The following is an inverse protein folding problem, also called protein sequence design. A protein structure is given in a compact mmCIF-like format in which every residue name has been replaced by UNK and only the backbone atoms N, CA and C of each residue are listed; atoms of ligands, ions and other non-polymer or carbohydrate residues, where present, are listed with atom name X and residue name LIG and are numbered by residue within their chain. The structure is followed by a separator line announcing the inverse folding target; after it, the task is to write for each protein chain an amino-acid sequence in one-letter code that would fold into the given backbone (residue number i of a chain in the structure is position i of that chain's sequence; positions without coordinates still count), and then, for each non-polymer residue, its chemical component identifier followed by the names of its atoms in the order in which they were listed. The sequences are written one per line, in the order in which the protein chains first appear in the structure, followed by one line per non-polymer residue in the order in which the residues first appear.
data_IF_839468101892
#
_entry.id   IF_839468101892
#
_cell.length_a   1.000
_cell.length_b   1.000
_cell.length_c   1.000
_cell.angle_alpha   90.00
_cell.angle_beta   90.00
_cell.angle_gamma   90.00
#
_symmetry.space_group_name_H-M   'P 1'
#
loop_
_entity.id
_entity.type
_entity.pdbx_description
1 polymer ?
#
# COMPACT_ATOMS: atom_id res chain seq x y z
N UNK A 1 -16.95 -17.51 -6.39
CA UNK A 1 -17.86 -17.25 -4.90
C UNK A 1 -18.42 -17.92 -4.03
N UNK A 2 -17.76 -19.67 -3.98
CA UNK A 2 -16.99 -19.40 -2.61
C UNK A 2 -15.96 -19.03 -2.09
N UNK A 3 -14.84 -18.52 -2.75
CA UNK A 3 -13.37 -18.24 -2.03
C UNK A 3 -14.08 -16.90 -1.07
N UNK A 4 -15.13 -15.68 -2.07
CA UNK A 4 -16.02 -14.80 -1.28
C UNK A 4 -16.55 -15.17 0.03
N UNK A 5 -17.52 -16.38 -0.05
CA UNK A 5 -17.98 -16.36 1.20
C UNK A 5 -17.25 -17.13 2.44
N UNK A 6 -16.17 -17.42 2.00
CA UNK A 6 -14.73 -18.03 2.86
C UNK A 6 -13.87 -16.55 3.39
N UNK A 7 -14.57 -15.65 2.88
CA UNK A 7 -13.79 -14.75 3.47
C UNK A 7 -14.39 -13.19 4.50
N UNK A 8 -15.94 -13.97 4.44
CA UNK A 8 -16.68 -12.98 5.12
C UNK A 8 -16.75 -12.74 6.62
N UNK A 9 -16.46 -14.04 6.91
CA UNK A 9 -16.15 -13.19 8.75
C UNK A 9 -14.74 -13.12 8.74
N UNK A 10 -13.99 -12.87 8.00
CA UNK A 10 -12.40 -12.29 8.48
C UNK A 10 -12.90 -10.57 8.28
N UNK A 11 -13.78 -9.99 7.41
CA UNK A 11 -13.89 -8.78 6.90
C UNK A 11 -14.32 -8.27 8.62
N UNK A 12 -15.12 -9.04 9.53
CA UNK A 12 -15.37 -8.80 11.21
C UNK A 12 -14.11 -8.87 12.24
N UNK A 13 -13.04 -9.40 11.67
CA UNK A 13 -11.88 -9.92 13.01
C UNK A 13 -10.67 -9.05 12.35
N UNK A 14 -10.58 -8.45 10.71
CA UNK A 14 -9.83 -7.99 10.40
C UNK A 14 -9.37 -8.44 8.55
N UNK A 15 -8.96 -7.45 8.03
CA UNK A 15 -8.70 -8.20 6.58
C UNK A 15 -7.10 -7.76 6.45
N UNK A 16 -6.41 -8.89 6.06
CA UNK A 16 -4.77 -8.99 5.72
C UNK A 16 -4.67 -8.44 4.00
N UNK A 17 -4.15 -6.91 4.17
CA UNK A 17 -4.06 -6.35 2.61
C UNK A 17 -1.89 -6.13 2.91
N UNK A 18 -1.55 -6.10 1.15
CA UNK A 18 -0.34 -5.80 1.50
C UNK A 18 -0.15 -4.82 0.34
N UNK A 19 0.14 -3.92 0.54
CA UNK A 19 0.28 -2.52 -0.40
C UNK A 19 1.41 -2.52 -1.12
N UNK A 20 1.81 -2.33 -2.25
CA UNK A 20 2.58 -1.60 -2.89
C UNK A 20 2.52 0.20 -3.71
N UNK A 21 3.66 0.36 -3.16
CA UNK A 21 3.94 1.90 -2.94
C UNK A 21 4.17 2.47 -3.98
N UNK A 22 3.73 1.62 -5.48
CA UNK A 22 3.75 2.44 -6.57
C UNK A 22 2.52 2.87 -7.42
N UNK A 23 1.55 3.34 -6.68
CA UNK A 23 -0.06 3.57 -7.21
C UNK A 23 -0.90 3.62 -5.96
N UNK A 24 -2.24 4.13 -6.56
CA UNK A 24 -3.33 4.17 -4.96
C UNK A 24 -4.19 2.61 -5.06
N UNK A 25 -4.38 2.39 -6.03
CA UNK A 25 -5.03 0.57 -5.97
C UNK A 25 -3.82 -0.41 -6.24
N UNK A 26 -2.61 -0.37 -6.18
CA UNK A 26 -1.75 -1.46 -5.76
C UNK A 26 -1.52 -1.71 -4.49
N UNK A 27 -2.43 -3.30 -4.67
CA UNK A 27 -2.47 -4.19 -3.65
C UNK A 27 -1.71 -5.53 -4.33
N UNK A 28 -1.07 -6.28 -2.96
CA UNK A 28 -1.11 -7.72 -3.62
C UNK A 28 -2.67 -8.40 -3.80
N UNK A 29 -2.65 -8.92 -4.55
CA UNK A 29 -3.91 -9.87 -4.53
C UNK A 29 -3.47 -11.06 -3.56
N UNK A 30 -4.76 -10.65 -2.76
CA UNK A 30 -4.58 -11.95 -1.43
C UNK A 30 -6.42 -11.97 -2.03
N UNK A 31 -7.17 -13.02 -1.41
CA UNK A 31 -8.26 -13.89 -1.58
C UNK A 31 -9.57 -13.13 -0.79
N UNK A 32 -8.85 -11.93 0.23
CA UNK A 32 -9.58 -11.21 0.48
C UNK A 32 -9.98 -10.00 0.11
N UNK A 33 -8.97 -9.40 -1.04
CA UNK A 33 -9.58 -8.65 -2.04
C UNK A 33 -10.91 -9.32 -2.89
N UNK A 34 -11.10 -10.38 -3.18
CA UNK A 34 -11.91 -10.71 -4.02
C UNK A 34 -13.44 -9.96 -3.40
N UNK A 35 -13.92 -9.66 -2.11
CA UNK A 35 -15.13 -9.32 -2.01
C UNK A 35 -15.31 -7.73 -2.60
N UNK A 36 -13.92 -7.11 -2.58
CA UNK A 36 -13.95 -5.63 -2.94
C UNK A 36 -14.63 -5.99 -4.76
N UNK A 37 -13.81 -6.46 -5.61
CA UNK A 37 -14.00 -6.49 -6.95
C UNK A 37 -15.48 -7.30 -7.14
N UNK A 38 -16.08 -8.48 -6.91
CA UNK A 38 -17.17 -8.70 -6.48
C UNK A 38 -18.23 -7.69 -6.54
N UNK A 39 -17.76 -6.78 -5.80
CA UNK A 39 -19.41 -5.47 -5.33
C UNK A 39 -18.93 -3.94 -6.18
N UNK A 40 -17.94 -4.71 -7.30
CA UNK A 40 -17.75 -3.49 -8.04
C UNK A 40 -16.92 -1.89 -7.14
N UNK A 41 -16.50 -1.96 -5.73
CA UNK A 41 -15.89 -1.27 -4.68
C UNK A 41 -14.76 -1.35 -4.71
N UNK A 42 -14.42 0.00 -5.73
CA UNK A 42 -12.63 0.02 -5.67
C UNK A 42 -12.12 0.25 -3.82
N UNK A 43 -10.95 -0.17 -3.90
CA UNK A 43 -9.71 -0.19 -2.95
C UNK A 43 -8.90 0.43 -2.78
N UNK A 44 -8.26 1.33 -2.21
CA UNK A 44 -7.34 2.72 -2.43
C UNK A 44 -6.85 2.65 -1.13
N UNK A 45 -5.32 2.96 -1.24
CA UNK A 45 -4.33 3.65 -0.25
C UNK A 45 -3.75 4.47 -0.96
N UNK A 46 -3.04 5.94 -0.10
CA UNK A 46 -2.31 6.78 -0.17
C UNK A 46 -0.60 6.55 0.11
N UNK A 47 -0.54 5.32 0.12
CA UNK A 47 1.24 5.30 0.53
C UNK A 47 1.76 4.79 -0.60
N UNK A 48 1.87 5.88 -1.10
CA UNK A 48 3.16 5.96 -2.25
C UNK A 48 4.72 6.60 -2.15
N UNK A 49 5.17 6.11 -2.96
CA UNK A 49 6.87 6.49 -3.22
C UNK A 49 6.68 8.26 -3.78
N UNK A 50 7.10 9.31 -3.35
CA UNK A 50 7.08 10.25 -4.18
C UNK A 50 8.08 10.19 -5.38
N UNK A 51 8.18 10.29 -6.44
CA UNK A 51 8.93 10.29 -7.90
C UNK A 51 9.71 11.27 -8.02
N UNK A 52 10.04 12.13 -6.82
CA UNK A 52 10.87 13.29 -7.10
C UNK A 52 12.12 12.90 -5.86
N UNK A 53 12.06 11.85 -5.48
CA UNK A 53 12.90 10.94 -4.22
C UNK A 53 13.38 9.51 -5.15
N UNK A 54 14.08 10.04 -6.32
CA UNK A 54 14.72 8.99 -6.70
C UNK A 54 15.42 7.89 -6.14
N UNK A 55 16.20 8.21 -5.21
CA UNK A 55 16.77 7.45 -4.05
C UNK A 55 16.10 6.52 -3.75
N UNK A 56 14.50 6.86 -2.98
CA UNK A 56 13.43 6.34 -2.46
C UNK A 56 13.20 5.16 -3.19
N UNK A 57 12.76 5.70 -4.76
CA UNK A 57 11.92 5.01 -6.01
C UNK A 57 13.18 3.65 -6.52
N UNK A 58 14.24 3.78 -5.99
CA UNK A 58 15.22 2.79 -6.51
C UNK A 58 15.49 1.70 -5.31
N UNK A 59 15.54 2.42 -3.87
CA UNK A 59 15.33 1.53 -2.97
C UNK A 59 14.43 1.05 -2.77
N UNK A 60 13.01 1.47 -3.20
CA UNK A 60 11.79 0.43 -2.48
C UNK A 60 11.65 -0.26 -3.65
N UNK A 61 11.52 0.24 -4.97
CA UNK A 61 11.19 -0.62 -6.26
C UNK A 61 10.25 -0.73 -6.37
N UNK A 62 9.69 -1.90 -6.57
CA UNK A 62 7.71 -2.47 -7.19
C UNK A 62 7.77 -3.54 -5.93
N UNK A 63 8.49 -3.26 -4.61
CA UNK A 63 8.34 -4.24 -3.54
C UNK A 63 6.80 -3.82 -3.25
N UNK A 64 6.12 -5.06 -2.44
CA UNK A 64 5.17 -4.91 -1.44
C UNK A 64 5.43 -4.41 -0.19
N UNK A 65 5.17 -3.95 0.64
CA UNK A 65 5.35 -3.59 2.22
C UNK A 65 5.93 -5.29 2.73
N UNK A 66 5.48 -6.05 2.76
CA UNK A 66 6.27 -7.36 2.69
C UNK A 66 7.59 -7.59 2.31
N UNK A 67 7.44 -7.74 1.36
CA UNK A 67 9.19 -7.86 0.42
C UNK A 67 10.06 -6.59 0.92
N UNK A 68 9.49 -5.69 0.93
CA UNK A 68 10.37 -4.72 1.65
C UNK A 68 10.89 -4.52 2.94
N UNK A 69 10.08 -4.92 3.64
CA UNK A 69 10.43 -5.61 5.06
C UNK A 69 11.79 -6.66 5.25
N UNK A 70 11.24 -7.61 4.22
CA UNK A 70 12.54 -8.66 4.06
C UNK A 70 13.58 -8.06 3.77
N UNK A 71 13.78 -7.43 2.30
CA UNK A 71 14.96 -6.43 1.79
C UNK A 71 15.42 -5.99 2.95
N UNK A 72 14.55 -5.41 3.69
CA UNK A 72 15.63 -3.76 4.53
C UNK A 72 16.41 -5.02 5.90
N UNK A 73 15.44 -6.21 6.10
CA UNK A 73 16.65 -7.15 7.04
C UNK A 73 17.39 -7.55 6.36
N UNK A 74 17.46 -8.41 4.94
CA UNK A 74 18.50 -9.04 4.06
C UNK A 74 19.64 -7.97 3.74
N UNK A 75 19.53 -6.66 3.77
CA UNK A 75 20.15 -5.20 3.37
C UNK A 75 21.03 -5.37 4.28
N UNK A 76 20.56 -5.28 6.09
CA UNK A 76 21.29 -5.15 7.09
C UNK A 76 22.41 -6.15 7.61
N UNK A 77 21.77 -7.08 6.84
CA UNK A 77 22.92 -8.55 6.93
C UNK A 77 24.17 -8.78 6.11
N UNK A 78 23.95 -7.79 4.51
CA UNK A 78 25.08 -7.49 3.61
C UNK A 78 25.93 -7.20 4.05
N UNK A 79 27.03 -7.37 3.42
CA UNK A 79 28.51 -6.75 3.47
C UNK A 79 28.70 -5.51 2.59
N UNK A 80 28.20 -5.92 1.63
CA UNK A 80 27.64 -4.77 0.00
C UNK A 80 27.71 -3.64 0.59
N UNK A 81 28.10 -2.49 0.92
CA UNK A 81 27.60 -0.88 1.29
C UNK A 81 26.70 -0.58 0.50
N UNK A 82 26.69 -0.95 -1.03
CA UNK A 82 25.63 -0.36 -1.50
C UNK A 82 24.47 -1.03 -0.93
N UNK A 83 23.96 -2.30 -1.32
CA UNK A 83 22.54 -2.70 -0.31
C UNK A 83 22.37 -2.03 1.16
N UNK A 84 23.49 -2.33 2.17
CA UNK A 84 23.35 -1.54 3.50
C UNK A 84 22.24 0.03 2.79
N UNK A 85 22.77 0.76 2.35
CA UNK A 85 22.55 2.54 2.00
C UNK A 85 21.35 2.16 1.17
N UNK A 86 20.92 1.34 0.32
CA UNK A 86 19.56 0.98 -0.47
C UNK A 86 18.82 0.16 0.87
N UNK A 87 19.20 -0.35 1.88
CA UNK A 87 18.19 -1.05 2.82
C UNK A 87 17.64 0.59 4.38
N UNK A 88 18.79 1.02 4.12
CA UNK A 88 18.74 2.38 5.01
C UNK A 88 17.84 3.18 4.88
N UNK A 89 17.98 3.41 3.67
CA UNK A 89 16.55 4.65 2.68
C UNK A 89 15.80 3.56 2.67
N UNK A 90 15.31 2.56 2.80
CA UNK A 90 13.86 1.56 2.11
C UNK A 90 13.19 1.69 3.48
N UNK A 91 14.65 1.76 4.58
CA UNK A 91 13.66 1.59 6.45
C UNK A 91 13.52 3.23 6.72
N UNK A 92 13.88 4.13 6.27
CA UNK A 92 13.74 5.70 6.65
C UNK A 92 12.71 6.22 6.23
N UNK A 93 12.20 5.73 4.79
CA UNK A 93 10.87 5.78 3.92
C UNK A 93 9.76 5.16 4.95
N UNK A 94 10.17 3.82 5.13
CA UNK A 94 9.01 3.38 6.23
C UNK A 94 8.67 4.08 7.33
N UNK A 95 10.07 4.50 8.20
CA UNK A 95 9.39 5.45 9.23
C UNK A 95 9.09 6.68 9.63
N UNK A 96 9.57 7.71 8.36
CA UNK A 96 8.83 8.98 7.99
C UNK A 96 7.93 9.05 7.42
N UNK A 97 6.88 7.96 6.28
CA UNK A 97 5.55 7.29 6.59
C UNK A 97 4.45 6.26 6.82
N UNK A 98 5.09 6.49 8.40
CA UNK A 98 4.57 5.43 8.99
C UNK A 98 3.45 5.63 9.42
N UNK A 99 2.37 6.48 8.81
CA UNK A 99 1.02 7.32 9.30
C UNK A 99 0.23 6.46 7.77
N UNK A 100 1.09 5.81 7.10
CA UNK A 100 0.55 5.42 5.49
C UNK A 100 -0.32 6.36 4.52
N UNK A 101 -0.10 7.48 4.58
CA UNK A 101 -0.39 8.20 3.91
C UNK A 101 1.05 9.51 3.64
N UNK A 102 1.11 9.82 2.53
CA UNK A 102 2.08 10.56 1.73
C UNK A 102 1.42 11.92 1.39
N UNK A 103 2.03 12.61 0.99
CA UNK A 103 1.25 14.17 -0.07
C UNK A 103 1.50 13.34 -1.21
N UNK A 104 2.34 13.53 -2.08
CA UNK A 104 1.99 12.27 -3.58
C UNK A 104 0.82 11.32 -3.57
N UNK A 105 0.75 10.79 -2.30
CA UNK A 105 -0.34 9.67 -2.44
C UNK A 105 -1.40 10.19 -2.38
N UNK A 106 -1.84 11.55 -2.01
CA UNK A 106 -3.03 12.39 -1.37
C UNK A 106 -3.52 12.90 -2.65
N UNK A 107 -2.63 13.69 -3.70
CA UNK A 107 -3.08 13.76 -4.99
C UNK A 107 -3.14 12.97 -5.88
N UNK A 108 -2.25 11.75 -5.92
CA UNK A 108 -2.62 10.82 -7.17
C UNK A 108 -4.20 10.26 -6.57
N UNK A 109 -4.16 10.24 -4.96
CA UNK A 109 -5.65 9.56 -4.85
C UNK A 109 -6.89 10.83 -5.23
N UNK A 110 -6.46 11.98 -5.06
CA UNK A 110 -7.10 12.95 -5.82
C UNK A 110 -7.62 13.41 -6.91
N UNK A 111 -7.06 12.90 -7.77
CA UNK A 111 -6.66 12.18 -9.09
C UNK A 111 -7.46 11.18 -9.41
N UNK A 112 -6.87 9.74 -8.94
CA UNK A 112 -7.63 8.82 -9.27
C UNK A 112 -9.39 8.19 -8.99
N UNK A 113 -9.49 8.70 -7.82
CA UNK A 113 -10.81 9.00 -7.46
C UNK A 113 -11.83 9.55 -8.36
N UNK A 114 -12.90 8.84 -8.77
CA UNK A 114 -13.90 9.08 -9.38
C UNK A 114 -15.18 9.99 -8.63
N UNK A 115 -15.55 11.49 -9.03
CA UNK A 115 -16.34 12.26 -8.48
C UNK A 115 -17.82 11.06 -8.09
N UNK A 116 -18.24 11.07 -6.57
CA UNK A 116 -19.32 10.48 -6.19
C UNK A 116 -19.25 9.33 -6.40
N UNK A 117 -17.76 8.28 -6.79
CA UNK A 117 -17.67 7.29 -6.15
C UNK A 117 -17.09 6.44 -4.70
N UNK A 118 -18.09 5.94 -4.21
CA UNK A 118 -17.94 5.07 -3.13
C UNK A 118 -16.71 4.19 -2.74
N UNK A 119 -16.07 4.31 -2.06
CA UNK A 119 -14.94 3.43 -2.09
C UNK A 119 -14.05 2.94 -0.84
N UNK A 120 -13.09 2.16 -0.63
CA UNK A 120 -12.46 1.70 0.62
C UNK A 120 -11.26 2.19 0.77
N UNK A 121 -11.07 2.85 1.76
CA UNK A 121 -9.53 3.51 1.30
C UNK A 121 -8.99 2.81 3.13
N UNK A 122 -7.63 2.43 2.93
CA UNK A 122 -7.20 1.96 3.63
C UNK A 122 -5.79 2.39 4.04
N UNK A 123 -6.21 2.65 5.62
CA UNK A 123 -4.59 3.87 5.83
C UNK A 123 -4.34 3.43 7.37
N UNK A 124 -3.63 3.37 8.28
CA UNK A 124 -2.94 3.03 9.49
C UNK A 124 -4.01 1.66 10.01
N UNK A 125 -3.76 0.75 9.55
CA UNK A 125 -4.27 -0.44 9.79
C UNK A 125 -5.75 -0.29 9.93
N UNK A 126 -6.23 0.54 9.19
CA UNK A 126 -8.19 1.15 9.20
C UNK A 126 -8.74 0.76 8.10
N UNK A 127 -9.69 0.22 7.93
CA UNK A 127 -10.32 0.61 6.84
C UNK A 127 -11.74 1.94 6.92
N UNK A 128 -11.72 2.66 5.74
CA UNK A 128 -12.62 4.02 5.89
C UNK A 128 -13.76 3.58 4.77
N UNK A 129 -14.88 4.18 5.18
CA UNK A 129 -15.64 4.24 3.68
C UNK A 129 -15.06 6.12 2.81
N UNK A 130 -14.80 6.20 1.58
CA UNK A 130 -14.19 7.14 1.22
C UNK A 130 -15.11 7.06 0.25
N UNK A 131 -15.69 8.82 -0.35
CA UNK A 131 -16.34 9.19 -1.32
C UNK A 131 -15.46 10.43 -1.74
N UNK A 132 -15.89 10.84 -2.88
CA UNK A 132 -15.19 12.30 -3.38
C UNK A 132 -16.25 13.07 -3.70
N UNK A 133 -15.99 14.18 -3.05
CA UNK A 133 -17.11 14.96 -3.43
C UNK A 133 -16.56 17.30 -3.63
N UNK A 134 -16.55 17.83 -4.29
CA UNK A 134 -16.40 19.03 -4.73
C UNK A 134 -17.23 19.64 -3.66
#
# INVERSE_FOLDING_TARGET
MNDAMAVLPKLSTGLDVNVRFTGVRDFEYTPECIVFDLLDIPLYHGWLVDPQSQEVVHAVGRCSYNQLVEKIISSKQCTDSTLVSEGLVAEQFLDATATQLTYHGLCELTAAAKEGELGVFFRNNHFSAMIKHK
#
